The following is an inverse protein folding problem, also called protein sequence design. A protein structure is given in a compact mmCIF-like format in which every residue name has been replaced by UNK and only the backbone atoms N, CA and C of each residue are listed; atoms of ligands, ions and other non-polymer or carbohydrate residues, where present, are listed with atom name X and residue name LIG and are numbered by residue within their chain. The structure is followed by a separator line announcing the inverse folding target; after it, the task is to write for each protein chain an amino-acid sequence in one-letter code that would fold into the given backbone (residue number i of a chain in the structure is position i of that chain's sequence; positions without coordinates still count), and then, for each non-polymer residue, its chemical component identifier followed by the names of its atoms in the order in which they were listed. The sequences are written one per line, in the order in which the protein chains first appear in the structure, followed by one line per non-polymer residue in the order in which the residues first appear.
data_IF_760522690855
#
_entry.id   IF_760522690855
#
_cell.length_a   1.000
_cell.length_b   1.000
_cell.length_c   1.000
_cell.angle_alpha   90.00
_cell.angle_beta   90.00
_cell.angle_gamma   90.00
#
_symmetry.space_group_name_H-M   'P 1'
#
loop_
_entity.id
_entity.type
_entity.pdbx_description
1 polymer ?
#
# COMPACT_ATOMS: atom_id res chain seq x y z
N UNK A 1 14.96 32.28 49.46
CA UNK A 1 14.48 31.24 49.14
C UNK A 1 13.14 31.77 47.89
N UNK A 2 12.42 32.64 48.04
CA UNK A 2 11.71 33.78 46.74
C UNK A 2 12.20 33.38 45.31
N UNK A 3 13.91 33.93 45.16
CA UNK A 3 14.30 33.40 43.78
C UNK A 3 14.54 32.26 43.36
N UNK A 4 15.27 31.48 43.87
CA UNK A 4 14.98 29.60 43.42
C UNK A 4 13.80 29.47 43.05
N UNK A 5 12.32 29.97 43.36
CA UNK A 5 10.90 29.30 43.12
C UNK A 5 10.99 29.60 42.11
N UNK A 6 11.21 30.58 41.95
CA UNK A 6 10.40 32.17 40.51
C UNK A 6 11.27 31.14 39.37
N UNK A 7 12.49 30.71 39.23
CA UNK A 7 13.31 30.24 38.08
C UNK A 7 12.69 28.40 38.35
N UNK A 8 12.61 27.73 39.17
CA UNK A 8 11.59 26.71 38.93
C UNK A 8 10.61 26.49 38.15
N UNK A 9 9.52 27.64 38.49
CA UNK A 9 8.43 27.30 38.25
C UNK A 9 8.34 27.77 36.48
N UNK A 10 9.34 28.81 36.14
CA UNK A 10 9.58 29.18 35.30
C UNK A 10 10.26 27.87 33.89
N UNK A 11 11.33 27.47 34.75
CA UNK A 11 11.78 26.01 34.19
C UNK A 11 10.64 25.05 33.92
N UNK A 12 10.09 25.24 35.15
CA UNK A 12 8.46 24.01 34.87
C UNK A 12 7.46 24.41 33.69
N UNK A 13 7.23 25.45 33.42
CA UNK A 13 6.43 26.56 32.87
C UNK A 13 6.93 26.11 31.38
N UNK A 14 8.14 26.50 30.63
CA UNK A 14 9.50 25.70 29.47
C UNK A 14 9.38 24.56 29.03
N UNK A 15 9.39 23.86 29.87
CA UNK A 15 9.44 22.51 30.23
C UNK A 15 7.84 22.11 29.44
N UNK A 16 7.45 22.32 29.57
CA UNK A 16 5.30 22.02 29.34
C UNK A 16 5.13 22.31 28.25
N UNK A 17 5.67 23.66 28.38
CA UNK A 17 4.94 24.06 26.73
C UNK A 17 5.35 23.35 25.39
N UNK A 18 6.91 22.91 25.71
CA UNK A 18 8.12 22.75 25.04
C UNK A 18 7.14 20.70 24.89
N UNK A 19 6.46 20.25 26.04
CA UNK A 19 6.24 18.90 25.63
C UNK A 19 4.70 19.37 24.92
N UNK A 20 3.91 20.27 25.33
CA UNK A 20 3.03 20.48 24.51
C UNK A 20 2.89 20.41 22.73
N UNK A 21 4.00 21.33 22.65
CA UNK A 21 3.67 21.89 21.25
C UNK A 21 4.61 20.47 20.54
N UNK A 22 5.24 19.62 20.88
CA UNK A 22 6.11 18.51 19.76
C UNK A 22 4.92 17.32 20.15
N UNK A 23 4.13 17.18 20.99
CA UNK A 23 3.03 16.17 21.20
C UNK A 23 2.15 17.26 20.14
N UNK A 24 1.71 17.96 19.87
CA UNK A 24 0.63 18.63 18.63
C UNK A 24 1.04 18.45 17.75
N UNK A 25 2.69 18.77 17.38
CA UNK A 25 3.84 18.73 15.90
C UNK A 25 3.46 17.44 15.38
N UNK A 26 3.53 16.44 16.67
CA UNK A 26 3.78 15.04 16.55
C UNK A 26 2.59 13.99 15.80
N UNK A 27 1.13 14.66 16.60
CA UNK A 27 0.07 14.23 16.19
C UNK A 27 -0.58 14.80 14.67
N UNK A 28 -0.42 16.03 14.37
CA UNK A 28 -0.64 16.82 13.01
C UNK A 28 0.11 15.96 12.21
N UNK A 29 1.67 15.79 12.34
CA UNK A 29 2.29 14.87 11.21
C UNK A 29 1.68 13.53 11.48
N UNK A 30 1.36 13.18 11.92
CA UNK A 30 0.87 11.66 12.11
C UNK A 30 -0.48 11.54 11.18
N UNK A 31 -1.73 12.48 11.42
CA UNK A 31 -2.74 13.16 10.79
C UNK A 31 -2.74 13.59 9.17
N UNK A 32 -1.61 13.96 8.89
CA UNK A 32 -1.13 14.69 7.58
C UNK A 32 -0.38 13.42 7.09
N UNK A 33 0.06 12.57 7.17
CA UNK A 33 0.94 11.37 6.72
C UNK A 33 -0.29 9.63 6.33
N UNK A 34 -1.24 9.66 7.51
CA UNK A 34 -2.94 9.37 7.14
C UNK A 34 -3.39 9.98 5.83
N UNK A 35 -3.89 10.95 5.65
CA UNK A 35 -4.23 12.25 4.73
C UNK A 35 -3.59 11.54 3.38
N UNK A 36 -1.52 11.90 3.58
CA UNK A 36 -1.47 11.40 1.84
C UNK A 36 -1.78 9.78 1.54
N UNK A 37 -1.64 9.14 2.27
CA UNK A 37 -2.15 7.45 2.04
C UNK A 37 -3.89 7.73 1.62
N UNK A 38 -4.85 8.20 1.43
CA UNK A 38 -6.00 8.18 1.07
C UNK A 38 -5.81 9.22 -0.26
N UNK A 39 -5.26 7.90 -1.26
CA UNK A 39 -5.04 8.26 -2.53
C UNK A 39 -6.60 7.94 -3.38
N UNK A 40 -7.71 8.90 -3.81
CA UNK A 40 -8.59 8.40 -4.41
C UNK A 40 -8.58 6.69 -5.42
N UNK A 41 -9.20 5.87 -5.56
CA UNK A 41 -8.82 4.75 -6.10
C UNK A 41 -9.57 5.06 -7.54
N UNK A 42 -8.90 5.62 -8.74
CA UNK A 42 -9.48 5.90 -9.58
C UNK A 42 -9.30 4.76 -10.81
N UNK A 43 -10.25 4.21 -11.46
CA UNK A 43 -10.59 3.17 -12.45
C UNK A 43 -9.18 3.37 -13.43
N UNK A 44 -8.31 2.24 -13.60
CA UNK A 44 -7.38 2.32 -14.28
C UNK A 44 -8.20 1.69 -15.80
N UNK A 45 -9.22 1.01 -16.27
CA UNK A 45 -9.65 0.83 -17.31
C UNK A 45 -10.64 -0.72 -17.50
N UNK A 46 -10.51 -1.18 -18.42
CA UNK A 46 -11.32 -2.67 -18.60
C UNK A 46 -10.83 -3.49 -18.99
N UNK A 47 -10.98 -4.69 -18.88
CA UNK A 47 -10.06 -5.86 -19.67
C UNK A 47 -10.74 -5.92 -20.98
N UNK A 48 -10.44 -6.07 -21.70
CA UNK A 48 -11.04 -6.29 -23.32
C UNK A 48 -11.15 -7.70 -23.78
N UNK A 49 -9.99 -8.39 -23.51
CA UNK A 49 -9.85 -9.39 -23.85
C UNK A 49 -8.92 -10.42 -22.78
N UNK A 50 -9.08 -11.40 -23.14
CA UNK A 50 -8.46 -12.27 -22.20
C UNK A 50 -7.75 -14.04 -23.19
N UNK A 51 -6.46 -14.28 -22.57
CA UNK A 51 -5.85 -15.27 -23.24
C UNK A 51 -4.92 -16.22 -22.68
N UNK A 52 -5.05 -17.36 -23.02
CA UNK A 52 -4.25 -18.44 -22.00
C UNK A 52 -3.34 -19.00 -22.98
N UNK A 53 -1.84 -19.07 -22.49
CA UNK A 53 -0.91 -19.60 -23.34
C UNK A 53 -0.73 -21.05 -22.65
N UNK A 54 -1.18 -22.41 -22.97
CA UNK A 54 -0.83 -23.82 -22.65
C UNK A 54 0.43 -23.75 -22.46
N UNK A 55 1.10 -23.89 -23.81
CA UNK A 55 2.82 -24.10 -23.89
C UNK A 55 3.08 -22.78 -24.17
N UNK A 56 4.45 -22.63 -23.34
CA UNK A 56 5.61 -22.12 -23.02
C UNK A 56 5.77 -21.44 -24.76
N UNK A 57 5.86 -19.83 -25.11
CA UNK A 57 5.91 -19.38 -25.79
C UNK A 57 5.26 -19.46 -27.16
N UNK A 58 4.14 -20.61 -27.01
CA UNK A 58 3.74 -20.77 -28.04
C UNK A 58 2.02 -19.58 -28.83
N UNK A 59 1.62 -20.24 -29.57
CA UNK A 59 -0.04 -19.32 -30.09
C UNK A 59 -0.80 -19.02 -28.59
N UNK A 60 -1.57 -18.35 -28.57
CA UNK A 60 -2.64 -18.28 -27.36
C UNK A 60 -4.06 -18.67 -27.49
N UNK A 61 -4.99 -19.12 -26.89
CA UNK A 61 -6.38 -19.31 -26.81
C UNK A 61 -6.85 -18.33 -26.49
N UNK A 62 -7.77 -17.77 -27.29
CA UNK A 62 -8.67 -16.51 -26.50
C UNK A 62 -9.70 -16.81 -25.65
N UNK A 63 -10.04 -16.31 -24.81
CA UNK A 63 -10.89 -16.77 -23.56
C UNK A 63 -12.27 -16.43 -23.08
N UNK A 64 -13.29 -16.35 -22.89
CA UNK A 64 -14.19 -15.27 -22.04
C UNK A 64 -13.85 -15.14 -20.88
N UNK A 65 -13.24 -15.74 -20.05
CA UNK A 65 -13.06 -15.98 -18.51
C UNK A 65 -11.98 -16.80 -18.17
N UNK A 66 -11.22 -16.53 -17.30
CA UNK A 66 -10.07 -16.91 -16.37
C UNK A 66 -10.71 -17.07 -14.83
N UNK A 67 -10.05 -17.92 -14.04
CA UNK A 67 -9.30 -18.29 -13.01
C UNK A 67 -8.18 -17.69 -12.62
N UNK A 68 -8.42 -16.66 -11.44
CA UNK A 68 -6.99 -16.29 -10.80
C UNK A 68 -6.84 -17.29 -9.99
N UNK A 69 -5.80 -18.46 -10.51
CA UNK A 69 -5.03 -19.48 -9.06
C UNK A 69 -4.02 -18.64 -8.61
N UNK A 70 -3.27 -19.55 -7.73
CA UNK A 70 -2.10 -19.61 -7.02
C UNK A 70 -0.67 -19.19 -8.17
N UNK A 71 -1.06 -20.22 -9.21
CA UNK A 71 0.37 -20.54 -10.06
C UNK A 71 -0.72 -19.58 -11.39
N UNK A 72 -0.56 -18.88 -11.42
CA UNK A 72 -1.35 -18.44 -12.54
C UNK A 72 -2.89 -18.35 -12.73
N UNK A 73 -3.61 -18.12 -14.30
CA UNK A 73 -4.59 -18.13 -15.06
C UNK A 73 -4.91 -19.75 -15.20
N UNK A 74 -6.47 -19.59 -15.13
CA UNK A 74 -6.86 -20.99 -15.51
C UNK A 74 -8.55 -21.05 -16.17
N UNK A 75 -8.52 -21.94 -17.49
CA UNK A 75 -10.10 -21.81 -18.00
C UNK A 75 -10.03 -23.27 -17.56
N UNK A 76 -10.73 -24.09 -16.98
CA UNK A 76 -10.95 -25.72 -16.60
C UNK A 76 -9.66 -26.35 -16.54
N UNK A 77 -9.69 -26.84 -17.72
CA UNK A 77 -8.41 -27.60 -17.67
C UNK A 77 -7.45 -27.05 -18.51
N UNK A 78 -7.50 -26.10 -18.80
CA UNK A 78 -6.33 -25.67 -19.62
C UNK A 78 -5.65 -24.18 -18.50
N UNK A 79 -4.45 -24.54 -18.79
CA UNK A 79 -3.45 -24.01 -17.71
C UNK A 79 -2.78 -22.75 -18.22
N UNK A 80 -2.44 -21.58 -17.98
CA UNK A 80 -1.10 -21.03 -17.87
C UNK A 80 -0.03 -21.32 -18.23
N UNK A 81 0.78 -21.39 -19.53
CA UNK A 81 2.06 -21.84 -19.32
C UNK A 81 2.41 -23.46 -18.51
N UNK A 82 1.82 -24.19 -18.40
CA UNK A 82 1.82 -25.60 -17.71
C UNK A 82 2.60 -26.00 -18.23
N UNK A 83 3.24 -26.45 -19.66
CA UNK A 83 3.79 -27.13 -20.57
C UNK A 83 5.00 -26.38 -21.39
N UNK A 84 6.17 -27.07 -21.36
CA UNK A 84 6.73 -26.21 -21.97
C UNK A 84 7.73 -27.46 -22.95
N UNK A 85 8.41 -27.20 -23.85
CA UNK A 85 8.90 -27.77 -25.20
C UNK A 85 10.72 -27.88 -24.71
N UNK A 86 11.39 -28.53 -24.18
CA UNK A 86 12.58 -28.84 -24.33
C UNK A 86 13.07 -29.28 -25.36
N UNK A 87 14.53 -29.60 -26.20
CA UNK A 87 15.79 -29.60 -26.76
C UNK A 87 16.21 -30.66 -26.34
#
# INVERSE_FOLDING_TARGET
TSINERFTLLILSTATAITLTTFIWLTLKNINQKKKRIREYIRAGTVNELYLYPIKSCKANKVEWIDCKKRGASNGEEFDRHFLVFK
#
